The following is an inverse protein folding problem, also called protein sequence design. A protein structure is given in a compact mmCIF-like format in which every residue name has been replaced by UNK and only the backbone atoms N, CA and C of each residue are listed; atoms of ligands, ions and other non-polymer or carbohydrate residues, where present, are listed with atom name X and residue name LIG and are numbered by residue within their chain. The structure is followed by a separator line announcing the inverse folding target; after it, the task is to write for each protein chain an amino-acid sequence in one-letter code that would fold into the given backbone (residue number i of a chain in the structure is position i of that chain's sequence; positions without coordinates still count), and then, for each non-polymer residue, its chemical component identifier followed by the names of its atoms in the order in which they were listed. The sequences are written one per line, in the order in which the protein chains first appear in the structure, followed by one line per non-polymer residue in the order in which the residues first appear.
data_IF_591574992396
#
_entry.id   IF_591574992396
#
_cell.length_a   1.000
_cell.length_b   1.000
_cell.length_c   1.000
_cell.angle_alpha   90.00
_cell.angle_beta   90.00
_cell.angle_gamma   90.00
#
_symmetry.space_group_name_H-M   'P 1'
#
loop_
_entity.id
_entity.type
_entity.pdbx_description
1 polymer ?
#
# COMPACT_ATOMS: atom_id res chain seq x y z
N UNK A 1 -39.27 41.49 -15.99
CA UNK A 1 -38.05 40.33 -16.06
C UNK A 1 -37.17 40.62 -14.64
N UNK A 2 -37.61 39.18 -14.56
CA UNK A 2 -35.90 38.14 -13.41
C UNK A 2 -36.80 37.37 -13.76
N UNK A 3 -36.41 36.49 -14.45
CA UNK A 3 -36.22 34.92 -14.27
C UNK A 3 -35.11 34.74 -14.94
N UNK A 4 -33.75 33.92 -13.95
CA UNK A 4 -33.02 33.11 -14.25
C UNK A 4 -31.56 33.04 -13.83
N UNK A 5 -31.86 32.34 -12.13
CA UNK A 5 -30.86 31.86 -11.89
C UNK A 5 -31.27 30.33 -11.44
N UNK A 6 -31.78 29.31 -12.01
CA UNK A 6 -32.09 28.08 -11.64
C UNK A 6 -31.43 27.49 -11.03
N UNK A 7 -30.65 27.98 -9.72
CA UNK A 7 -30.24 26.66 -9.05
C UNK A 7 -30.51 26.13 -8.02
N UNK A 8 -30.68 25.26 -8.88
CA UNK A 8 -31.31 23.38 -8.76
C UNK A 8 -30.05 22.94 -7.84
N UNK A 9 -30.16 23.31 -6.21
CA UNK A 9 -29.52 22.55 -5.51
C UNK A 9 -30.42 21.16 -5.08
N UNK A 10 -29.64 20.29 -6.19
CA UNK A 10 -30.45 19.12 -5.98
C UNK A 10 -29.15 17.96 -5.33
N UNK A 11 -29.08 18.36 -3.56
CA UNK A 11 -28.59 17.09 -3.12
C UNK A 11 -28.49 16.09 -3.43
N UNK A 12 -27.84 15.88 -3.55
CA UNK A 12 -26.61 14.49 -3.66
C UNK A 12 -24.98 14.68 -2.55
N UNK A 13 -25.37 14.98 -1.32
CA UNK A 13 -24.07 15.33 -0.44
C UNK A 13 -23.17 13.71 -1.01
N UNK A 14 -23.00 13.59 -1.32
CA UNK A 14 -22.07 12.20 -1.46
C UNK A 14 -20.54 12.60 0.10
N UNK A 15 -21.19 12.22 1.03
CA UNK A 15 -20.78 12.33 2.10
C UNK A 15 -18.74 12.05 2.06
N UNK A 16 -18.49 13.17 2.24
CA UNK A 16 -17.07 13.60 2.33
C UNK A 16 -16.55 12.22 3.16
N UNK A 17 -15.67 10.93 3.13
CA UNK A 17 -14.96 10.31 4.29
C UNK A 17 -13.73 10.70 4.26
N UNK A 18 -13.71 11.85 5.15
CA UNK A 18 -12.47 12.39 5.45
C UNK A 18 -11.42 11.36 6.04
N UNK A 19 -10.04 11.03 5.45
CA UNK A 19 -9.41 10.44 6.01
C UNK A 19 -8.45 10.75 7.16
N UNK A 20 -8.14 10.63 7.65
CA UNK A 20 -7.21 11.27 8.86
C UNK A 20 -5.68 10.71 9.01
N UNK A 21 -5.64 9.27 8.66
CA UNK A 21 -4.77 8.36 9.30
C UNK A 21 -3.89 7.68 8.48
N UNK A 22 -3.39 8.65 6.91
CA UNK A 22 -2.78 8.28 6.02
C UNK A 22 -2.81 9.64 5.02
N UNK A 23 -1.44 9.60 4.92
CA UNK A 23 -1.19 11.05 4.04
C UNK A 23 -1.59 11.21 2.24
N UNK A 24 -2.27 12.26 1.93
CA UNK A 24 -3.20 12.31 0.54
C UNK A 24 -2.28 11.53 -0.07
N UNK A 25 -0.80 11.55 -0.28
CA UNK A 25 -0.49 10.79 -1.26
C UNK A 25 -0.03 9.59 -1.58
N UNK A 26 -0.13 9.05 -0.17
CA UNK A 26 -0.39 7.53 0.07
C UNK A 26 -1.99 7.21 -0.03
N UNK A 27 -2.90 8.18 -0.34
CA UNK A 27 -4.00 7.59 -0.39
C UNK A 27 -4.35 7.64 -1.65
N UNK A 28 -3.71 8.55 -2.33
CA UNK A 28 -4.30 9.05 -3.84
C UNK A 28 -3.70 7.42 -4.67
N UNK A 29 -2.25 6.67 -3.86
CA UNK A 29 -1.60 5.90 -4.48
C UNK A 29 -2.71 4.58 -3.99
N UNK A 30 -2.75 3.97 -3.20
CA UNK A 30 -3.75 3.42 -2.87
C UNK A 30 -5.19 3.33 -3.59
N UNK A 31 -5.72 4.50 -3.71
CA UNK A 31 -6.43 4.66 -4.58
C UNK A 31 -6.65 4.13 -6.05
N UNK A 32 -5.74 4.74 -6.34
CA UNK A 32 -5.30 4.34 -7.99
C UNK A 32 -5.08 3.07 -7.95
N UNK A 33 -4.39 2.02 -7.43
CA UNK A 33 -4.68 0.90 -6.75
C UNK A 33 -5.70 -0.02 -7.26
N UNK A 34 -7.13 0.68 -6.35
CA UNK A 34 -8.12 -0.04 -6.17
C UNK A 34 -8.78 0.10 -7.17
N UNK A 35 -8.66 1.46 -7.97
CA UNK A 35 -10.01 2.17 -9.80
C UNK A 35 -9.17 1.32 -10.72
N UNK A 36 -7.53 0.96 -10.52
CA UNK A 36 -6.66 0.73 -11.94
C UNK A 36 -6.48 1.87 -12.72
N UNK A 37 -6.96 3.14 -12.36
CA UNK A 37 -6.17 4.27 -12.97
C UNK A 37 -5.34 4.86 -11.99
N UNK A 38 -4.59 5.97 -13.13
CA UNK A 38 -3.57 7.05 -12.36
C UNK A 38 -4.66 7.91 -11.77
N UNK A 39 -4.09 8.04 -11.10
CA UNK A 39 -4.56 9.43 -9.55
C UNK A 39 -3.45 10.48 -9.98
N UNK A 40 -3.94 11.76 -11.08
CA UNK A 40 -3.20 12.40 -12.09
C UNK A 40 -3.28 13.67 -11.09
N UNK A 41 -1.85 14.17 -10.58
CA UNK A 41 -1.57 14.96 -9.08
C UNK A 41 -2.28 16.13 -10.32
N UNK A 42 -3.11 16.84 -10.41
CA UNK A 42 -3.39 17.97 -10.22
C UNK A 42 -3.32 19.47 -9.11
N UNK A 43 -1.76 19.82 -9.53
CA UNK A 43 -0.84 20.64 -8.25
C UNK A 43 -2.26 22.09 -8.05
N UNK A 44 -2.50 21.23 -7.20
CA UNK A 44 -3.44 22.04 -5.86
C UNK A 44 -4.72 22.08 -5.27
N UNK A 45 -5.39 20.91 -5.95
CA UNK A 45 -6.53 20.22 -5.30
C UNK A 45 -6.58 18.39 -5.53
N UNK A 46 -6.48 18.07 -4.54
CA UNK A 46 -6.97 16.64 -4.46
C UNK A 46 -8.00 16.08 -5.23
N UNK A 47 -8.11 16.38 -6.31
CA UNK A 47 -9.20 16.33 -6.76
C UNK A 47 -10.15 15.07 -6.40
N UNK A 48 -11.38 15.07 -6.23
CA UNK A 48 -12.28 14.38 -5.37
C UNK A 48 -13.08 12.91 -5.89
N UNK A 49 -11.62 12.23 -6.54
CA UNK A 49 -11.67 11.08 -6.62
C UNK A 49 -12.55 10.24 -5.65
N UNK A 50 -13.50 9.73 -5.53
CA UNK A 50 -14.86 9.30 -4.71
C UNK A 50 -15.10 9.48 -3.56
N UNK A 51 -14.62 10.68 -3.21
CA UNK A 51 -14.61 11.43 -2.12
C UNK A 51 -13.83 10.84 -0.89
N UNK A 52 -12.53 10.42 -1.10
CA UNK A 52 -11.07 10.32 0.14
C UNK A 52 -10.78 11.51 0.12
N UNK A 53 -10.00 12.00 1.18
CA UNK A 53 -9.74 13.15 1.38
C UNK A 53 -8.60 13.02 2.46
N UNK A 54 -7.38 13.36 2.52
CA UNK A 54 -6.81 13.29 3.68
C UNK A 54 -6.37 14.68 4.16
N UNK A 55 -6.58 14.90 5.77
CA UNK A 55 -5.84 16.02 6.12
C UNK A 55 -4.33 16.04 6.42
N UNK A 56 -3.47 15.40 6.15
CA UNK A 56 -1.89 15.01 5.99
C UNK A 56 -1.30 15.06 4.88
N UNK A 57 -0.02 14.98 4.76
CA UNK A 57 0.51 15.45 3.49
C UNK A 57 2.01 14.36 4.07
N UNK A 58 2.72 14.22 2.77
CA UNK A 58 3.63 13.55 3.17
C UNK A 58 4.48 13.28 1.97
N UNK A 59 5.69 12.45 1.60
CA UNK A 59 6.25 11.75 0.23
C UNK A 59 5.54 11.22 -0.39
N UNK A 60 5.42 10.94 -1.47
CA UNK A 60 4.94 10.53 -2.77
C UNK A 60 5.58 8.99 -2.50
N UNK A 61 4.60 7.92 -2.51
CA UNK A 61 5.11 6.71 -2.46
C UNK A 61 5.80 6.56 -3.61
N UNK A 62 6.98 5.23 -3.00
CA UNK A 62 8.49 5.34 -4.18
C UNK A 62 8.06 3.56 -4.54
N UNK A 63 8.39 3.42 -6.02
CA UNK A 63 7.94 2.03 -6.52
C UNK A 63 9.21 1.70 -6.99
N UNK A 64 10.03 1.09 -6.20
CA UNK A 64 11.56 0.24 -6.94
C UNK A 64 11.39 -1.39 -7.40
N UNK A 65 11.94 -1.25 -8.53
CA UNK A 65 12.17 -2.53 -8.92
C UNK A 65 13.84 -2.37 -8.45
N UNK A 66 13.35 -4.64 -8.68
CA UNK A 66 15.25 -5.14 -8.72
C UNK A 66 15.17 -6.08 -9.35
N UNK A 67 16.63 -6.27 -10.00
CA UNK A 67 16.44 -7.53 -10.79
C UNK A 67 16.39 -8.85 -9.94
N UNK A 68 16.81 -9.07 -8.70
CA UNK A 68 16.55 -10.15 -7.93
C UNK A 68 15.78 -9.78 -6.65
N UNK A 69 15.15 -10.79 -6.36
CA UNK A 69 14.99 -10.94 -4.85
C UNK A 69 16.04 -10.97 -3.50
N UNK A 70 17.27 -11.34 -3.87
CA UNK A 70 18.70 -10.79 -2.96
C UNK A 70 18.36 -9.21 -3.24
N UNK A 71 18.61 -8.56 -4.40
CA UNK A 71 18.41 -7.19 -3.94
C UNK A 71 17.58 -6.32 -3.47
N UNK A 72 16.41 -6.89 -4.04
CA UNK A 72 14.95 -6.47 -3.50
C UNK A 72 15.49 -6.82 -2.00
N UNK A 73 15.59 -8.18 -0.92
CA UNK A 73 16.21 -7.98 0.12
C UNK A 73 17.54 -6.67 0.79
N UNK A 74 18.28 -6.83 -0.11
CA UNK A 74 19.95 -5.86 0.24
C UNK A 74 18.79 -4.20 0.53
N UNK A 75 18.13 -3.78 0.00
CA UNK A 75 17.96 -2.53 -0.52
C UNK A 75 16.52 -2.64 1.07
N UNK A 76 15.79 -3.62 1.01
CA UNK A 76 14.59 -3.91 2.27
C UNK A 76 15.13 -3.80 3.55
N UNK A 77 16.60 -4.40 3.57
CA UNK A 77 17.51 -4.14 4.64
C UNK A 77 17.85 -2.97 5.04
N UNK A 78 18.65 -2.11 4.26
CA UNK A 78 18.75 -0.85 4.03
C UNK A 78 17.73 0.35 4.40
N UNK A 79 16.84 -0.04 3.89
CA UNK A 79 15.53 0.84 3.80
C UNK A 79 15.14 1.03 5.79
N UNK A 80 14.53 -0.56 5.79
CA UNK A 80 14.09 -0.29 7.35
C UNK A 80 15.02 -0.38 8.21
N UNK A 81 16.76 -0.57 8.07
CA UNK A 81 17.47 -0.51 9.01
C UNK A 81 17.37 1.05 9.18
N UNK A 82 17.70 2.17 7.91
CA UNK A 82 17.57 3.50 8.15
C UNK A 82 16.57 4.05 9.01
N UNK A 83 15.25 3.87 8.26
CA UNK A 83 14.07 4.01 9.52
C UNK A 83 14.29 3.77 10.68
N UNK A 84 14.60 2.67 11.01
CA UNK A 84 14.61 2.36 12.92
C UNK A 84 15.91 3.18 13.23
N UNK A 85 17.11 3.08 12.68
CA UNK A 85 18.41 3.79 12.86
C UNK A 85 18.47 5.40 13.02
N UNK A 86 17.34 5.64 12.19
CA UNK A 86 17.08 7.23 12.33
C UNK A 86 16.54 7.60 13.64
N UNK A 87 15.78 7.15 14.31
CA UNK A 87 15.27 7.23 15.71
C UNK A 87 13.76 8.40 15.15
N UNK A 88 13.04 8.53 13.71
CA UNK A 88 12.25 9.75 13.75
C UNK A 88 10.93 8.78 14.39
N UNK A 89 10.84 7.47 14.27
CA UNK A 89 10.04 6.58 14.47
C UNK A 89 10.25 5.49 15.22
N UNK A 90 8.97 5.13 16.21
CA UNK A 90 9.12 3.98 16.89
C UNK A 90 9.61 2.89 15.99
N UNK A 91 9.90 1.82 16.68
CA UNK A 91 10.58 0.42 15.75
C UNK A 91 9.59 -0.21 15.55
N UNK A 92 8.61 -0.52 16.62
CA UNK A 92 7.43 -1.10 15.99
C UNK A 92 6.30 -0.40 15.45
N UNK A 93 6.37 0.60 14.54
CA UNK A 93 5.77 1.45 13.91
C UNK A 93 6.23 1.25 12.34
N UNK A 94 7.40 0.69 12.45
CA UNK A 94 7.89 0.23 10.83
C UNK A 94 7.12 -1.46 10.63
N UNK A 95 6.68 -0.99 9.48
CA UNK A 95 5.89 -2.35 9.04
C UNK A 95 7.01 -2.92 7.59
N UNK A 96 6.93 -4.35 7.78
CA UNK A 96 7.10 -5.25 5.86
C UNK A 96 5.78 -6.21 5.71
N UNK A 97 4.98 -5.88 4.67
CA UNK A 97 3.96 -6.09 4.97
C UNK A 97 4.24 -6.88 3.68
N UNK A 98 3.77 -8.62 3.50
CA UNK A 98 3.90 -9.51 2.37
C UNK A 98 2.86 -10.02 1.77
N UNK A 99 2.75 -10.24 0.99
CA UNK A 99 1.20 -11.11 0.18
C UNK A 99 0.95 -12.38 1.54
N UNK A 100 1.91 -13.31 1.57
CA UNK A 100 1.62 -14.78 1.93
C UNK A 100 2.80 -14.65 3.24
N UNK A 101 2.49 -16.56 4.05
CA UNK A 101 3.08 -15.94 5.58
C UNK A 101 5.12 -16.50 4.73
N UNK A 102 5.04 -17.57 3.71
CA UNK A 102 6.09 -18.20 3.20
C UNK A 102 6.75 -16.90 3.01
N UNK A 103 6.37 -15.67 1.83
CA UNK A 103 7.43 -14.36 1.53
C UNK A 103 7.54 -13.55 2.93
N UNK A 104 6.58 -13.40 3.90
CA UNK A 104 7.12 -13.29 5.55
C UNK A 104 8.29 -13.91 5.28
N UNK A 105 8.74 -15.52 6.01
CA UNK A 105 9.29 -16.05 7.05
C UNK A 105 10.97 -15.81 6.45
N UNK A 106 10.84 -15.79 4.77
CA UNK A 106 12.07 -15.58 3.74
C UNK A 106 12.31 -13.77 3.89
N UNK A 107 11.45 -12.87 4.25
CA UNK A 107 11.84 -11.76 4.51
C UNK A 107 12.58 -11.92 5.47
N UNK A 108 11.71 -11.84 6.84
CA UNK A 108 12.21 -12.12 8.58
C UNK A 108 13.63 -12.56 8.33
N UNK A 109 14.22 -13.59 7.77
CA UNK A 109 14.99 -14.13 7.26
C UNK A 109 16.15 -13.87 6.92
N UNK A 110 15.84 -12.98 5.99
CA UNK A 110 16.62 -12.04 4.92
C UNK A 110 17.38 -11.18 5.29
N UNK A 111 16.22 -10.33 5.91
CA UNK A 111 16.34 -8.83 6.64
C UNK A 111 17.56 -9.01 8.54
N UNK A 112 17.54 -10.66 8.87
CA UNK A 112 18.15 -10.72 9.61
C UNK A 112 19.82 -11.12 9.56
N UNK A 113 19.62 -12.19 8.26
CA UNK A 113 20.85 -12.20 7.33
C UNK A 113 22.01 -10.85 7.24
N UNK A 114 21.12 -9.61 7.26
CA UNK A 114 21.28 -8.31 6.76
C UNK A 114 21.57 -7.77 7.83
N UNK A 115 21.31 -7.95 9.07
CA UNK A 115 21.79 -7.31 10.48
C UNK A 115 20.67 -6.61 10.94
N UNK A 116 19.42 -6.55 10.18
CA UNK A 116 18.17 -5.53 10.48
C UNK A 116 17.05 -6.96 11.08
N UNK A 117 17.16 -6.84 12.52
CA UNK A 117 16.12 -7.80 12.89
C UNK A 117 14.54 -7.89 13.06
N UNK A 118 13.91 -8.20 12.28
CA UNK A 118 12.51 -8.26 12.26
C UNK A 118 11.65 -9.17 12.58
N UNK A 119 10.61 -8.70 13.65
CA UNK A 119 9.47 -9.46 14.01
C UNK A 119 8.18 -10.18 13.20
N UNK A 120 8.34 -11.34 12.94
CA UNK A 120 6.83 -11.94 12.30
C UNK A 120 5.94 -12.03 13.16
N UNK A 121 4.83 -11.57 12.31
CA UNK A 121 3.18 -11.14 13.97
C UNK A 121 2.34 -12.12 12.71
N UNK A 122 1.95 -13.45 13.63
CA UNK A 122 0.84 -13.59 13.01
C UNK A 122 -0.53 -13.30 13.33
N UNK A 123 -0.80 -12.90 14.63
CA UNK A 123 -1.82 -12.49 15.19
C UNK A 123 -1.54 -11.77 16.99
N UNK A 124 -2.19 -10.91 17.25
CA UNK A 124 -2.12 -10.10 18.55
C UNK A 124 -1.28 -8.97 18.70
N UNK A 125 -1.32 -8.30 19.65
CA UNK A 125 -0.61 -6.61 19.96
C UNK A 125 1.08 -6.88 19.28
N UNK A 126 1.71 -5.67 18.55
CA UNK A 126 2.71 -5.40 18.40
C UNK A 126 3.72 -5.21 19.64
N UNK A 127 4.05 -5.66 19.37
CA UNK A 127 5.39 -5.52 21.15
C UNK A 127 6.24 -4.52 20.30
N UNK A 128 6.69 -3.46 21.53
CA UNK A 128 7.94 -2.32 21.28
C UNK A 128 9.12 -2.88 20.76
N UNK A 129 9.94 -2.19 20.36
CA UNK A 129 11.36 -2.55 20.19
C UNK A 129 12.17 -2.99 19.17
N UNK A 130 10.95 -3.51 17.53
CA UNK A 130 11.47 -3.96 16.83
C UNK A 130 10.97 -4.04 15.78
N UNK A 131 11.10 -3.47 14.40
CA UNK A 131 10.08 -3.84 13.30
C UNK A 131 9.50 -4.91 13.37
N UNK A 132 8.22 -4.58 12.28
CA UNK A 132 7.61 -6.38 12.12
C UNK A 132 6.85 -6.39 11.14
N UNK A 133 7.15 -7.94 10.42
CA UNK A 133 6.52 -8.34 9.53
C UNK A 133 5.40 -9.20 9.43
N UNK A 134 4.60 -8.82 8.94
CA UNK A 134 3.04 -9.26 8.32
C UNK A 134 2.35 -9.59 7.29
N UNK A 135 1.58 -10.54 6.93
CA UNK A 135 0.59 -10.62 5.23
C UNK A 135 0.20 -9.60 5.68
N UNK A 136 -0.37 -9.12 4.31
CA UNK A 136 -1.45 -7.74 4.19
C UNK A 136 -2.69 -8.21 4.59
N UNK A 137 -3.44 -9.40 4.53
CA UNK A 137 -4.55 -9.82 5.14
C UNK A 137 -4.55 -9.67 6.69
N UNK A 138 -3.59 -9.30 7.48
CA UNK A 138 -3.40 -9.18 8.92
C UNK A 138 -2.98 -8.09 9.26
N UNK A 139 -2.80 -6.75 8.64
CA UNK A 139 -2.49 -5.73 8.67
C UNK A 139 -3.64 -4.80 9.14
N UNK A 140 -5.04 -5.35 8.78
CA UNK A 140 -6.49 -5.17 9.09
C UNK A 140 -6.41 -4.13 9.99
N UNK A 141 -6.75 -3.17 10.39
CA UNK A 141 -6.83 -2.35 11.96
C UNK A 141 -6.01 -2.04 12.90
N UNK A 142 -4.19 -2.12 12.11
CA UNK A 142 -3.71 -1.54 12.75
C UNK A 142 -2.98 -0.86 11.65
N UNK A 143 -2.05 0.22 12.03
CA UNK A 143 -1.30 1.57 11.24
C UNK A 143 0.01 1.37 11.87
N UNK A 144 0.78 1.53 10.70
CA UNK A 144 2.37 1.58 10.97
C UNK A 144 2.80 3.29 10.53
N UNK A 145 3.65 4.05 10.94
CA UNK A 145 4.14 5.31 10.52
C UNK A 145 5.28 5.05 9.25
N UNK A 146 5.42 3.57 8.66
CA UNK A 146 6.57 3.43 7.59
C UNK A 146 6.19 2.27 7.35
N UNK A 147 5.62 2.23 6.08
CA UNK A 147 5.32 0.48 5.45
C UNK A 147 6.17 -0.19 3.99
N UNK A 148 6.74 -0.69 4.05
CA UNK A 148 7.37 -1.68 2.84
C UNK A 148 6.36 -2.08 2.43
N UNK A 149 5.63 -2.29 1.10
CA UNK A 149 4.78 -3.39 0.42
C UNK A 149 6.24 -4.06 -0.52
N UNK A 150 6.44 -5.62 0.35
CA UNK A 150 7.48 -6.33 -0.40
C UNK A 150 7.02 -7.14 -1.56
N UNK A 151 7.80 -7.73 -2.45
CA UNK A 151 7.49 -8.53 -3.23
C UNK A 151 6.22 -8.53 -4.43
N UNK A 152 5.70 -7.11 -4.69
CA UNK A 152 5.00 -6.83 -5.80
C UNK A 152 4.93 -7.51 -7.16
N UNK A 153 5.09 -8.52 -7.22
CA UNK A 153 5.74 -9.17 -8.55
C UNK A 153 4.24 -9.92 -9.47
N UNK A 154 4.78 -10.19 -10.68
CA UNK A 154 3.70 -10.90 -10.91
C UNK A 154 3.11 -12.40 -10.89
N UNK A 155 4.38 -13.02 -10.19
CA UNK A 155 4.20 -14.42 -9.18
C UNK A 155 3.53 -14.23 -8.20
N UNK A 156 3.34 -13.13 -7.36
CA UNK A 156 2.86 -12.72 -6.06
C UNK A 156 1.67 -12.29 -6.28
N UNK A 157 0.84 -11.30 -7.06
CA UNK A 157 0.07 -10.85 -6.96
C UNK A 157 -0.44 -10.26 -8.80
N UNK A 158 -2.01 -10.91 -8.88
CA UNK A 158 -2.46 -11.35 -8.05
C UNK A 158 -2.43 -13.27 -8.15
N UNK A 159 -2.29 -13.88 -7.15
CA UNK A 159 -2.21 -15.59 -6.66
C UNK A 159 -3.21 -15.76 -7.03
N UNK A 160 -3.10 -16.74 -8.02
CA UNK A 160 -4.44 -17.92 -8.39
C UNK A 160 -4.83 -17.83 -10.04
N UNK A 161 -4.86 -16.17 -10.20
CA UNK A 161 -5.60 -15.91 -11.69
C UNK A 161 -4.79 -16.62 -12.84
N UNK A 162 -5.78 -17.98 -12.81
CA UNK A 162 -5.69 -18.77 -14.35
C UNK A 162 -6.87 -18.47 -14.94
N UNK A 163 -6.50 -17.42 -15.87
CA UNK A 163 -7.62 -17.36 -16.85
C UNK A 163 -8.48 -18.44 -17.14
N UNK A 164 -8.29 -19.75 -17.58
CA UNK A 164 -8.92 -20.80 -18.03
C UNK A 164 -10.11 -21.24 -16.90
N UNK A 165 -9.76 -21.11 -15.51
CA UNK A 165 -10.57 -21.62 -14.16
C UNK A 165 -11.61 -20.73 -14.38
N UNK A 166 -11.95 -19.47 -14.88
CA UNK A 166 -13.45 -18.72 -14.43
C UNK A 166 -13.87 -17.95 -15.92
N UNK A 167 -15.04 -17.18 -15.60
CA UNK A 167 -15.75 -16.33 -16.57
C UNK A 167 -15.70 -15.44 -16.28
N UNK A 168 -15.74 -14.27 -17.06
CA UNK A 168 -15.18 -12.98 -17.53
C UNK A 168 -15.74 -12.43 -16.24
N UNK A 169 -16.86 -12.64 -15.50
CA UNK A 169 -17.56 -11.82 -14.33
C UNK A 169 -16.64 -12.03 -13.04
N UNK A 170 -16.38 -13.64 -13.02
CA UNK A 170 -15.95 -14.27 -11.87
C UNK A 170 -14.20 -13.56 -11.66
N UNK A 171 -13.52 -13.52 -13.20
CA UNK A 171 -12.20 -12.74 -13.39
C UNK A 171 -12.21 -11.46 -12.91
N UNK A 172 -13.11 -10.49 -12.87
CA UNK A 172 -13.37 -9.24 -12.33
C UNK A 172 -13.46 -9.27 -10.78
N UNK A 173 -14.38 -9.75 -10.08
CA UNK A 173 -14.50 -9.98 -9.13
C UNK A 173 -12.89 -10.40 -8.10
N UNK A 174 -12.51 -11.86 -9.04
CA UNK A 174 -11.01 -11.96 -8.48
C UNK A 174 -9.98 -10.83 -8.64
N UNK A 175 -9.55 -9.59 -9.50
CA UNK A 175 -9.15 -8.65 -9.93
C UNK A 175 -9.68 -7.79 -8.32
N UNK A 176 -11.04 -7.37 -8.66
CA UNK A 176 -11.18 -6.53 -7.57
C UNK A 176 -10.91 -6.94 -6.01
N UNK A 177 -11.11 -8.33 -5.46
CA UNK A 177 -10.37 -8.28 -4.52
C UNK A 177 -9.44 -8.09 -4.25
N UNK A 178 -8.43 -8.36 -5.05
CA UNK A 178 -6.74 -8.09 -4.81
C UNK A 178 -6.70 -6.85 -4.64
N UNK A 179 -7.63 -6.17 -5.55
CA UNK A 179 -6.64 -4.75 -5.94
C UNK A 179 -7.12 -4.25 -4.17
N UNK A 180 -8.66 -4.50 -3.62
CA UNK A 180 -9.02 -4.40 -2.28
C UNK A 180 -8.13 -4.57 -1.26
N UNK A 181 -7.16 -5.84 -1.28
CA UNK A 181 -6.01 -6.45 -0.68
C UNK A 181 -5.05 -5.17 -0.49
N UNK A 182 -4.78 -4.94 -2.01
CA UNK A 182 -3.52 -4.04 -2.14
C UNK A 182 -3.99 -2.18 -1.56
N UNK A 183 -5.28 -2.07 -1.55
CA UNK A 183 -5.49 -0.68 -1.33
C UNK A 183 -5.68 -0.91 0.27
N UNK A 184 -6.11 -2.12 0.86
CA UNK A 184 -5.84 -2.24 2.41
C UNK A 184 -4.63 -2.09 2.91
N UNK A 185 -3.67 -2.62 2.38
CA UNK A 185 -2.24 -2.57 2.64
C UNK A 185 -1.69 -1.76 2.33
N UNK A 186 -1.78 -0.66 1.32
CA UNK A 186 -1.24 0.69 1.23
C UNK A 186 -1.33 1.92 2.47
N UNK A 187 -2.56 1.73 2.37
CA UNK A 187 -3.43 2.53 3.66
C UNK A 187 -3.25 2.83 5.09
N UNK A 188 -2.31 1.46 5.17
CA UNK A 188 -1.77 1.12 6.39
C UNK A 188 -0.60 1.99 7.14
N UNK A 189 0.20 2.43 6.03
CA UNK A 189 1.05 3.91 5.70
C UNK A 189 0.50 4.87 6.13
N UNK A 190 0.81 5.32 7.66
CA UNK A 190 0.76 6.56 8.08
C UNK A 190 1.06 7.89 7.34
N UNK A 191 2.53 7.51 7.01
CA UNK A 191 3.65 9.06 6.71
C UNK A 191 4.47 8.28 5.52
N UNK A 192 4.67 7.19 5.09
CA UNK A 192 5.84 6.73 4.45
C UNK A 192 5.35 5.71 4.10
N UNK A 193 4.93 5.67 2.44
CA UNK A 193 5.03 4.22 1.60
C UNK A 193 5.85 3.84 0.69
N UNK A 194 6.67 2.97 0.68
CA UNK A 194 7.64 2.29 -0.26
C UNK A 194 7.18 0.91 -0.64
N UNK A 195 7.26 0.78 -1.96
CA UNK A 195 6.41 -0.44 -3.24
C UNK A 195 8.64 -0.69 -3.59
N UNK A 196 8.23 -2.46 -3.24
CA UNK A 196 9.33 -3.35 -4.12
C UNK A 196 8.61 -4.41 -4.53
N UNK A 197 9.34 -4.66 -5.70
CA UNK A 197 9.20 -5.85 -6.70
C UNK A 197 10.14 -6.34 -7.26
N UNK A 198 10.95 -7.64 -7.32
CA UNK A 198 12.26 -7.85 -8.32
C UNK A 198 10.92 -8.79 -9.51
N UNK A 199 11.84 -8.51 -10.35
CA UNK A 199 11.56 -9.30 -12.05
C UNK A 199 10.47 -8.86 -12.51
N UNK A 200 9.08 -8.95 -12.78
CA UNK A 200 7.99 -8.69 -13.62
C UNK A 200 7.25 -8.07 -12.08
N UNK A 201 7.13 -6.51 -12.49
CA UNK A 201 5.81 -6.03 -12.01
C UNK A 201 4.43 -6.20 -12.06
N UNK A 202 3.37 -7.02 -10.97
CA UNK A 202 2.16 -6.89 -10.82
C UNK A 202 1.79 -6.08 -11.45
N UNK A 203 0.44 -6.51 -12.07
CA UNK A 203 -0.37 -5.76 -13.18
C UNK A 203 -1.69 -5.14 -12.34
N UNK A 204 -1.24 -5.09 -11.14
CA UNK A 204 -2.19 -4.49 -10.06
C UNK A 204 -1.44 -3.17 -9.66
N UNK A 205 -0.17 -2.97 -9.90
CA UNK A 205 0.56 -1.90 -9.54
C UNK A 205 0.37 -0.69 -10.84
N UNK A 206 -0.50 0.17 -10.01
CA UNK A 206 -0.57 1.67 -11.08
C UNK A 206 0.44 1.74 -12.11
N UNK A 207 -0.46 2.02 -13.26
CA UNK A 207 1.01 2.64 -14.54
C UNK A 207 2.35 3.29 -13.67
N UNK A 208 3.14 3.52 -14.09
CA UNK A 208 4.41 4.02 -13.87
C UNK A 208 4.66 4.75 -15.18
N UNK A 209 4.45 6.15 -15.79
CA UNK A 209 4.97 6.85 -16.51
C UNK A 209 6.24 7.42 -16.41
#
# INVERSE_FOLDING_TARGET
MLSAYGIRTQGRSRGLKLNYRTTAQNLAWAVGVLTGQEVIDSDGEAETMAGYLSARTGPKPEVRPFPTLTAELDFAADLVGSWVGSGEVAAETVAVLVRDRVTRDRVVAGLGERGVEVRALEAGTVRPGYPVALTMHRAKGTEFARVLLFGLSKDSMPMGLKAYDYDDEELSEAQLRERSLLYVAASRARDELVVTYSGTPSSLLPASQ
#
